data_IF_212368027776
#
_entry.id   IF_212368027776
#
_cell.length_a   1.000
_cell.length_b   1.000
_cell.length_c   1.000
_cell.angle_alpha   90.00
_cell.angle_beta   90.00
_cell.angle_gamma   90.00
#
_symmetry.space_group_name_H-M   'P 1'
#
loop_
_entity.id
_entity.type
_entity.pdbx_description
1 polymer ?
#
# COMPACT_ATOMS: atom_id res chain seq x y z
N UNK A 1 0.44 -34.41 -17.47
CA UNK A 1 0.78 -33.34 -18.91
C UNK A 1 2.04 -33.20 -18.66
N UNK A 2 2.88 -33.10 -19.30
CA UNK A 2 4.14 -33.07 -19.12
C UNK A 2 4.20 -31.45 -20.21
N UNK A 3 4.70 -30.64 -19.22
CA UNK A 3 4.91 -29.07 -19.67
C UNK A 3 5.78 -28.94 -20.88
N UNK A 4 5.17 -28.85 -21.94
CA UNK A 4 6.31 -28.36 -23.38
C UNK A 4 7.45 -27.36 -22.88
N UNK A 5 8.35 -27.82 -23.64
CA UNK A 5 9.38 -26.73 -23.56
C UNK A 5 9.20 -24.93 -24.17
N UNK A 6 8.36 -25.16 -25.45
CA UNK A 6 7.88 -23.55 -25.37
C UNK A 6 7.34 -23.25 -24.60
N UNK A 7 6.05 -23.52 -23.96
CA UNK A 7 5.22 -23.27 -22.91
C UNK A 7 5.88 -22.90 -21.90
N UNK A 8 7.04 -23.73 -21.50
CA UNK A 8 8.02 -22.84 -20.54
C UNK A 8 8.75 -21.27 -20.95
N UNK A 9 9.00 -21.52 -22.40
CA UNK A 9 9.54 -20.39 -22.85
C UNK A 9 8.82 -19.34 -23.15
N UNK A 10 7.06 -19.38 -23.36
CA UNK A 10 6.24 -18.33 -23.53
C UNK A 10 5.81 -17.93 -21.94
N UNK A 11 5.90 -18.96 -20.99
CA UNK A 11 5.44 -18.36 -19.53
C UNK A 11 6.70 -17.37 -18.90
N UNK A 12 7.98 -17.86 -19.28
CA UNK A 12 9.23 -17.01 -18.87
C UNK A 12 9.15 -15.76 -19.73
N UNK A 13 9.11 -15.70 -20.95
CA UNK A 13 9.15 -14.54 -21.80
C UNK A 13 8.22 -13.24 -20.70
N UNK A 14 6.62 -13.75 -20.96
CA UNK A 14 5.66 -13.35 -20.45
C UNK A 14 6.41 -12.27 -18.91
N UNK A 15 6.51 -13.16 -17.51
CA UNK A 15 7.06 -12.82 -16.92
C UNK A 15 8.35 -12.04 -17.38
N UNK A 16 8.97 -12.27 -17.74
CA UNK A 16 10.21 -11.42 -17.54
C UNK A 16 9.63 -9.57 -18.24
N UNK A 17 8.50 -9.82 -19.26
CA UNK A 17 8.53 -8.50 -19.32
C UNK A 17 7.57 -8.09 -18.20
N UNK A 18 6.67 -8.55 -17.92
CA UNK A 18 5.89 -8.08 -16.57
C UNK A 18 7.00 -7.39 -15.59
N UNK A 19 7.99 -8.06 -15.18
CA UNK A 19 9.34 -7.72 -14.53
C UNK A 19 9.78 -6.67 -14.39
N UNK A 20 10.07 -6.84 -15.83
CA UNK A 20 10.85 -5.28 -16.20
C UNK A 20 10.03 -3.90 -16.23
N UNK A 21 8.34 -4.33 -16.57
CA UNK A 21 7.75 -2.88 -16.60
C UNK A 21 7.64 -2.64 -14.93
N UNK A 22 7.22 -3.60 -13.89
CA UNK A 22 7.71 -3.55 -12.49
C UNK A 22 9.38 -2.70 -11.99
N UNK A 23 10.22 -2.95 -12.26
CA UNK A 23 11.19 -2.77 -12.53
C UNK A 23 11.38 -1.19 -12.96
N UNK A 24 10.64 -1.07 -14.28
CA UNK A 24 10.79 0.73 -14.83
C UNK A 24 10.15 1.85 -14.18
N UNK A 25 8.88 1.27 -13.37
CA UNK A 25 8.20 2.13 -12.47
C UNK A 25 9.20 2.46 -11.15
N UNK A 26 9.53 1.18 -10.40
CA UNK A 26 10.30 1.05 -9.58
C UNK A 26 11.29 2.38 -9.67
N UNK A 27 12.21 2.18 -11.03
CA UNK A 27 13.15 3.25 -10.90
C UNK A 27 12.24 4.63 -11.15
N UNK A 28 11.52 4.92 -11.52
CA UNK A 28 10.51 5.97 -12.14
C UNK A 28 10.07 6.60 -10.75
N UNK A 29 9.91 5.45 -10.15
CA UNK A 29 9.15 6.22 -8.34
C UNK A 29 10.11 6.92 -7.65
N UNK A 30 11.46 6.22 -7.60
CA UNK A 30 12.00 6.67 -7.01
C UNK A 30 13.16 7.91 -7.43
N UNK A 31 13.13 7.91 -8.65
CA UNK A 31 13.98 9.38 -9.38
C UNK A 31 12.55 10.20 -8.96
N UNK A 32 11.42 10.21 -9.21
CA UNK A 32 10.22 11.22 -8.79
C UNK A 32 10.82 11.72 -6.99
N UNK A 33 10.62 10.45 -5.86
CA UNK A 33 10.66 10.55 -4.84
C UNK A 33 12.16 11.32 -4.46
N UNK A 34 12.51 10.96 -5.46
CA UNK A 34 14.28 11.86 -5.10
C UNK A 34 14.09 13.48 -5.48
N UNK A 35 12.86 14.05 -6.28
CA UNK A 35 13.18 15.19 -6.85
C UNK A 35 12.06 15.67 -5.90
N UNK A 36 10.91 14.89 -5.59
CA UNK A 36 10.02 15.84 -4.37
C UNK A 36 10.80 16.09 -3.36
N UNK A 37 11.90 15.19 -2.72
CA UNK A 37 12.63 15.19 -1.64
C UNK A 37 13.64 16.01 -1.52
N UNK A 38 13.99 16.56 -2.68
CA UNK A 38 15.18 17.95 -3.15
C UNK A 38 14.31 19.04 -2.74
N UNK A 39 12.93 18.77 -3.74
CA UNK A 39 12.14 20.37 -3.63
C UNK A 39 11.61 20.53 -2.34
N UNK A 40 11.76 19.89 -1.37
CA UNK A 40 11.20 19.73 -0.10
C UNK A 40 9.70 19.99 0.05
N UNK A 41 9.18 19.14 -0.68
CA UNK A 41 7.71 18.82 -0.60
C UNK A 41 7.21 18.04 0.27
N UNK A 42 7.90 17.03 0.72
CA UNK A 42 7.39 16.33 2.11
C UNK A 42 7.51 17.04 3.33
N UNK A 43 8.18 18.09 3.45
CA UNK A 43 8.49 18.61 4.82
C UNK A 43 7.41 19.93 4.29
N UNK A 44 7.22 20.62 3.68
CA UNK A 44 5.96 21.63 3.62
C UNK A 44 4.45 20.99 3.62
N UNK A 45 4.35 19.83 3.27
CA UNK A 45 3.27 19.23 3.58
C UNK A 45 2.91 18.52 5.19
N UNK A 46 4.04 17.90 5.86
CA UNK A 46 4.11 16.85 6.75
C UNK A 46 4.22 17.80 8.00
N UNK A 47 5.41 19.00 7.78
CA UNK A 47 5.52 19.70 9.07
C UNK A 47 4.08 20.66 9.72
N UNK A 48 3.24 20.82 8.55
CA UNK A 48 2.14 22.24 9.47
C UNK A 48 1.33 20.56 10.06
N UNK A 49 1.22 19.53 9.58
CA UNK A 49 0.06 18.01 10.20
C UNK A 49 0.94 17.87 10.90
N UNK A 50 2.32 17.45 11.31
CA UNK A 50 2.64 16.78 12.23
C UNK A 50 2.80 17.66 13.83
N UNK A 51 2.81 18.97 13.21
CA UNK A 51 3.23 20.44 14.24
C UNK A 51 1.49 19.92 14.67
N UNK A 52 0.85 19.65 14.19
CA UNK A 52 -0.92 20.16 14.70
C UNK A 52 -1.46 18.57 15.62
N UNK A 53 -1.13 17.59 15.18
CA UNK A 53 -0.45 16.04 15.46
C UNK A 53 0.06 16.09 16.94
N UNK A 54 1.04 16.52 16.85
CA UNK A 54 2.11 16.08 17.67
C UNK A 54 2.89 15.07 17.69
N UNK A 55 3.62 14.37 19.24
CA UNK A 55 4.42 12.89 19.41
C UNK A 55 3.38 11.97 18.99
N UNK A 56 1.95 12.00 18.76
CA UNK A 56 0.79 11.06 18.99
C UNK A 56 0.97 9.67 17.74
N UNK A 57 1.69 9.11 18.56
CA UNK A 57 2.02 7.60 17.09
C UNK A 57 0.28 7.55 16.75
N UNK A 58 -0.51 7.28 17.68
CA UNK A 58 -1.90 6.53 16.75
C UNK A 58 -2.38 7.64 15.88
N UNK A 59 -2.34 9.00 15.94
CA UNK A 59 -2.66 10.15 15.06
C UNK A 59 -1.63 10.14 13.59
N UNK A 60 -0.69 9.52 14.12
CA UNK A 60 0.37 9.57 12.82
C UNK A 60 -0.06 8.28 12.04
N UNK A 61 -0.31 7.10 12.84
CA UNK A 61 -0.90 6.26 12.38
C UNK A 61 -1.94 6.12 11.09
N UNK A 62 -2.90 6.88 12.13
CA UNK A 62 -4.19 7.01 11.36
C UNK A 62 -4.06 7.78 9.68
N UNK A 63 -3.12 9.20 10.21
CA UNK A 63 -2.53 9.84 8.51
C UNK A 63 -1.86 9.09 7.82
N UNK A 64 -0.92 8.53 8.10
CA UNK A 64 -0.77 7.34 7.01
C UNK A 64 -1.48 6.40 6.48
N UNK A 65 -2.47 5.67 7.81
CA UNK A 65 -3.31 4.66 6.92
C UNK A 65 -4.58 5.42 6.05
N UNK A 66 -4.71 6.70 6.28
CA UNK A 66 -5.58 7.32 5.28
C UNK A 66 -5.25 7.44 3.96
N UNK A 67 -3.99 7.68 4.38
CA UNK A 67 -3.16 8.53 2.91
C UNK A 67 -2.67 7.25 2.05
N UNK A 68 -2.48 6.58 2.55
CA UNK A 68 -2.53 4.99 1.52
C UNK A 68 -4.02 4.37 1.12
N UNK A 69 -5.11 4.45 1.91
CA UNK A 69 -5.72 4.02 1.62
C UNK A 69 -6.60 4.63 0.53
N UNK A 70 -6.71 6.02 0.59
CA UNK A 70 -6.93 6.71 -0.79
C UNK A 70 -6.10 7.23 -1.75
N UNK A 71 -5.31 6.80 -1.24
CA UNK A 71 -4.06 7.07 -3.05
C UNK A 71 -3.94 5.64 -3.28
N UNK A 72 -4.57 4.59 -2.91
CA UNK A 72 -4.75 3.11 -3.68
C UNK A 72 -6.03 2.91 -4.39
N UNK A 73 -6.80 3.69 -3.78
CA UNK A 73 -8.58 3.90 -4.31
C UNK A 73 -8.50 4.46 -5.56
N UNK A 74 -7.72 5.44 -6.16
CA UNK A 74 -7.25 5.91 -7.39
C UNK A 74 -6.12 5.43 -8.22
N UNK A 75 -4.88 4.92 -7.45
CA UNK A 75 -3.57 4.69 -8.62
C UNK A 75 -3.18 2.99 -7.62
N UNK A 76 -2.46 2.44 -8.54
CA UNK A 76 -1.89 0.90 -8.78
C UNK A 76 -1.42 1.65 -7.25
N UNK A 77 -1.61 -0.01 -6.06
CA UNK A 77 -0.97 0.44 -4.92
C UNK A 77 0.81 0.27 -5.07
N UNK A 78 1.51 -0.46 -5.75
CA UNK A 78 2.79 -0.49 -6.00
C UNK A 78 3.31 1.12 -6.19
N UNK A 79 2.96 1.77 -6.83
CA UNK A 79 2.99 3.26 -7.37
C UNK A 79 2.87 4.24 -6.11
N UNK A 80 1.74 3.61 -5.09
CA UNK A 80 1.09 4.75 -4.27
C UNK A 80 2.60 4.40 -2.96
N UNK A 81 2.66 3.18 -2.94
CA UNK A 81 4.01 2.50 -1.45
C UNK A 81 4.82 3.29 -1.97
N UNK A 82 5.48 3.23 -3.16
CA UNK A 82 7.10 3.40 -3.65
C UNK A 82 6.59 5.49 -3.45
N UNK A 83 5.69 5.81 -3.75
CA UNK A 83 5.63 7.63 -3.49
C UNK A 83 5.47 7.80 -2.14
N UNK A 84 4.61 7.64 -1.37
CA UNK A 84 4.43 7.32 -0.10
C UNK A 84 5.05 7.02 0.83
N UNK A 85 5.70 6.00 0.67
CA UNK A 85 6.84 5.56 2.11
C UNK A 85 7.58 6.29 1.80
N UNK A 86 8.59 6.59 1.33
CA UNK A 86 9.74 8.09 1.44
C UNK A 86 9.13 9.15 2.33
N UNK A 87 7.70 9.38 1.64
CA UNK A 87 7.38 10.81 2.01
C UNK A 87 6.79 10.73 3.60
N UNK A 88 6.71 9.36 4.03
CA UNK A 88 6.44 9.51 5.39
C UNK A 88 7.30 9.25 6.13
N UNK A 89 8.42 8.25 6.31
CA UNK A 89 9.28 8.07 6.60
C UNK A 89 9.64 9.22 7.83
N UNK A 90 10.41 10.24 7.68
CA UNK A 90 10.74 11.34 8.57
C UNK A 90 9.09 11.27 9.82
N UNK A 91 8.19 11.32 9.44
CA UNK A 91 6.82 11.55 10.23
C UNK A 91 7.18 10.06 11.31
N UNK A 92 6.98 8.85 10.39
CA UNK A 92 7.59 7.66 11.77
C UNK A 92 8.53 7.65 12.21
N UNK A 93 9.33 7.94 11.92
CA UNK A 93 11.04 8.36 12.25
C UNK A 93 10.74 9.48 13.42
N UNK A 94 10.76 10.60 13.51
CA UNK A 94 10.01 11.33 14.47
C UNK A 94 8.70 10.81 15.48
N UNK A 95 8.14 10.21 15.17
CA UNK A 95 6.70 9.81 16.03
C UNK A 95 7.44 8.46 17.37
N UNK A 96 8.54 8.11 16.62
CA UNK A 96 9.27 6.74 16.95
C UNK A 96 9.02 5.41 16.74
N UNK A 97 8.14 4.91 15.67
CA UNK A 97 6.89 4.63 15.50
C UNK A 97 7.97 3.04 14.64
N UNK A 98 7.23 1.50 14.74
CA UNK A 98 8.23 0.65 14.46
C UNK A 98 7.78 0.25 12.87
N UNK A 99 8.90 0.24 12.40
CA UNK A 99 8.95 0.45 10.29
C UNK A 99 8.25 -0.69 10.22
N UNK A 100 8.27 -2.20 10.76
CA UNK A 100 7.58 -3.54 10.52
C UNK A 100 5.99 -3.25 10.85
N UNK A 101 5.75 -2.32 11.71
CA UNK A 101 4.16 -1.95 12.17
C UNK A 101 3.69 -1.39 11.24
N UNK A 102 4.29 -0.16 10.86
CA UNK A 102 3.75 0.90 9.71
C UNK A 102 3.40 -0.13 8.22
N UNK A 103 4.50 -1.25 8.37
CA UNK A 103 4.71 -1.66 6.98
C UNK A 103 3.30 -2.66 7.06
N UNK A 104 3.22 -3.14 7.87
CA UNK A 104 1.91 -4.00 8.16
C UNK A 104 0.42 -3.25 7.90
N UNK A 105 0.52 -1.94 8.36
CA UNK A 105 -1.25 -1.15 8.14
C UNK A 105 -0.65 -0.74 6.50
N UNK A 106 0.18 -0.15 6.26
CA UNK A 106 0.61 0.38 4.56
C UNK A 106 -0.08 -1.17 3.71
N UNK A 107 0.63 -2.05 3.74
CA UNK A 107 0.00 -3.35 3.34
C UNK A 107 -0.63 -3.41 2.65
N UNK A 108 -1.90 -3.79 4.59
CA UNK A 108 -3.29 -3.72 4.71
C UNK A 108 -4.40 -2.57 3.77
N UNK A 109 -3.72 -1.31 4.14
CA UNK A 109 -4.28 -0.18 3.17
C UNK A 109 -4.47 -0.51 1.97
N UNK A 110 -3.13 -0.64 1.31
CA UNK A 110 -3.06 -1.11 0.11
C UNK A 110 -4.07 -2.03 -0.41
N UNK A 111 -3.97 -2.88 0.17
CA UNK A 111 -5.02 -4.17 -0.32
C UNK A 111 -6.42 -4.09 -0.03
N UNK A 112 -7.21 -3.36 1.11
CA UNK A 112 -8.28 -2.34 1.11
C UNK A 112 -8.18 -1.11 -0.23
N UNK A 113 -7.66 -0.45 -0.41
CA UNK A 113 -7.61 0.37 -1.42
C UNK A 113 -8.23 -0.23 -2.58
N UNK A 114 -7.16 -0.90 -3.07
CA UNK A 114 -7.06 -1.49 -4.21
C UNK A 114 -8.69 -2.93 -4.47
N UNK A 115 -9.35 -2.57 -3.67
CA UNK A 115 -10.22 -3.35 -3.77
C UNK A 115 -11.98 -2.53 -3.43
N UNK A 116 -11.28 -1.06 -3.32
CA UNK A 116 -12.17 -0.40 -2.93
C UNK A 116 -12.33 0.69 -4.55
N UNK A 117 -14.34 1.09 -4.70
CA UNK A 117 -14.33 1.62 -5.23
C UNK A 117 -13.59 2.99 -4.87
N UNK A 118 -13.87 4.02 -6.16
CA UNK A 118 -14.12 4.07 -7.83
C UNK A 118 -13.37 3.54 -8.57
N UNK A 119 -11.73 3.47 -8.29
CA UNK A 119 -10.71 3.10 -9.33
C UNK A 119 -9.76 1.47 -8.92
N UNK A 120 -10.69 0.98 -7.98
CA UNK A 120 -9.47 -0.15 -7.50
C UNK A 120 -9.21 -1.09 -8.17
N UNK A 121 -7.68 -1.12 -8.50
CA UNK A 121 -7.36 -2.34 -9.63
C UNK A 121 -8.09 -3.87 -9.42
N UNK A 122 -8.01 -4.33 -8.03
CA UNK A 122 -8.83 -5.64 -7.98
C UNK A 122 -10.03 -5.56 -8.42
N UNK A 123 -11.04 -4.44 -8.53
CA UNK A 123 -12.08 -4.44 -9.12
C UNK A 123 -12.25 -4.66 -10.97
N UNK A 124 -11.59 -4.21 -10.96
CA UNK A 124 -11.26 -4.27 -12.70
C UNK A 124 -10.55 -5.71 -13.57
N UNK A 125 -9.42 -6.20 -12.71
CA UNK A 125 -9.12 -7.55 -12.63
C UNK A 125 -10.13 -8.58 -12.53
N UNK A 126 -11.25 -8.85 -11.43
CA UNK A 126 -12.51 -9.48 -11.18
C UNK A 126 -13.35 -8.99 -12.40
N UNK A 127 -13.56 -7.95 -12.99
CA UNK A 127 -14.87 -7.80 -13.77
C UNK A 127 -13.98 -8.81 -15.27
N UNK A 128 -13.04 -8.23 -15.27
CA UNK A 128 -12.26 -9.09 -16.62
C UNK A 128 -12.26 -10.33 -16.63
N UNK A 129 -11.97 -10.98 -15.33
CA UNK A 129 -11.54 -12.71 -15.19
C UNK A 129 -13.40 -12.99 -14.99
N UNK A 130 -14.18 -12.96 -14.11
CA UNK A 130 -15.61 -12.96 -13.89
C UNK A 130 -16.53 -12.69 -14.79
N UNK A 131 -16.21 -11.75 -16.02
CA UNK A 131 -16.75 -11.14 -16.84
C UNK A 131 -18.35 -10.15 -16.61
N UNK A 132 -18.01 -9.58 -15.26
CA UNK A 132 -19.17 -9.05 -14.49
C UNK A 132 -18.91 -7.95 -14.63
N UNK A 133 -20.03 -7.06 -14.85
CA UNK A 133 -20.31 -5.28 -14.84
C UNK A 133 -19.90 -5.02 -13.64
N UNK A 134 -19.36 -3.70 -13.71
CA UNK A 134 -18.43 -3.03 -12.42
C UNK A 134 -19.59 -2.80 -11.38
N UNK A 135 -20.76 -2.77 -11.49
CA UNK A 135 -21.48 -2.64 -10.32
C UNK A 135 -21.92 -3.76 -9.65
N UNK A 136 -22.02 -5.33 -10.09
CA UNK A 136 -22.27 -6.82 -10.00
C UNK A 136 -21.45 -6.87 -8.82
N UNK A 137 -19.72 -6.37 -9.57
CA UNK A 137 -18.63 -6.78 -8.63
C UNK A 137 -18.69 -5.82 -7.39
N UNK A 138 -19.21 -4.69 -7.41
CA UNK A 138 -18.57 -3.60 -6.35
C UNK A 138 -19.68 -3.84 -5.03
N UNK A 139 -21.09 -4.19 -5.87
CA UNK A 139 -21.85 -4.79 -4.94
C UNK A 139 -21.44 -5.65 -3.64
N UNK A 140 -20.92 -6.87 -3.93
CA UNK A 140 -20.20 -7.38 -2.68
C UNK A 140 -19.34 -6.91 -1.86
N UNK A 141 -18.40 -6.00 -2.21
CA UNK A 141 -16.97 -5.65 -1.54
C UNK A 141 -17.24 -4.66 -0.22
N UNK A 142 -18.65 -3.96 0.32
CA UNK A 142 -19.06 -2.77 1.39
C UNK A 142 -18.46 -3.94 2.35
N UNK A 143 -18.90 -4.91 2.83
CA UNK A 143 -18.85 -5.59 4.41
C UNK A 143 -17.77 -6.43 4.51
N UNK A 144 -16.84 -6.26 3.44
CA UNK A 144 -15.11 -6.78 3.08
C UNK A 144 -14.31 -6.00 3.52
N UNK A 145 -14.42 -4.81 3.47
CA UNK A 145 -14.15 -3.74 3.17
C UNK A 145 -14.37 -2.83 4.49
N UNK A 146 -15.34 -3.04 5.51
CA UNK A 146 -15.58 -2.30 6.76
C UNK A 146 -15.38 -3.49 7.95
N UNK A 147 -15.15 -4.41 7.76
CA UNK A 147 -14.47 -5.90 8.19
C UNK A 147 -12.80 -5.13 8.18
N UNK A 148 -12.17 -4.80 7.25
CA UNK A 148 -10.47 -4.98 7.17
C UNK A 148 -10.46 -3.46 7.69
N UNK A 149 -11.54 -2.66 7.63
CA UNK A 149 -11.13 -1.15 8.18
C UNK A 149 -11.05 -0.96 9.60
N UNK A 150 -12.08 -2.34 10.24
CA UNK A 150 -12.28 -2.34 11.70
C UNK A 150 -10.63 -3.47 12.02
N UNK A 151 -10.24 -3.90 11.75
CA UNK A 151 -8.58 -4.73 11.73
C UNK A 151 -7.92 -3.76 11.71
N UNK A 152 -8.15 -2.70 10.93
CA UNK A 152 -6.81 -1.80 10.69
C UNK A 152 -6.93 -0.51 11.61
N UNK A 153 -8.10 -0.28 12.58
CA UNK A 153 -8.13 0.47 13.58
C UNK A 153 -7.58 -0.55 14.96
N UNK A 154 -8.17 -1.88 15.24
CA UNK A 154 -7.09 -2.80 15.86
C UNK A 154 -5.78 -3.04 15.69
N UNK A 155 -5.86 -2.60 14.33
CA UNK A 155 -4.06 -2.83 14.40
C UNK A 155 -3.25 -1.01 14.92
N UNK A 156 -3.71 -0.36 14.50
CA UNK A 156 -3.30 1.09 15.20
C UNK A 156 -3.08 0.79 17.08
N UNK A 157 -4.49 0.71 17.42
CA UNK A 157 -4.74 0.40 18.78
C UNK A 157 -4.26 -0.75 19.46
N UNK A 158 -3.88 -1.47 18.97
CA UNK A 158 -2.71 -2.90 19.63
C UNK A 158 -1.36 -2.88 18.33
N UNK A 159 -0.60 -2.72 19.06
CA UNK A 159 0.54 -2.76 18.14
C UNK A 159 1.52 -4.02 18.06
N UNK A 160 1.00 -4.93 19.49
CA UNK A 160 1.53 -6.03 19.61
C UNK A 160 0.57 -7.11 18.58
N UNK A 161 -0.16 -7.30 18.14
CA UNK A 161 -0.95 -7.47 17.06
C UNK A 161 0.23 -8.42 15.62
N UNK A 162 1.04 -6.37 15.21
CA UNK A 162 1.68 -7.20 14.80
C UNK A 162 3.15 -7.34 14.86
N UNK A 163 3.44 -7.09 16.01
CA UNK A 163 5.13 -6.97 16.67
C UNK A 163 5.39 -8.69 17.11
N UNK A 164 4.45 -9.22 17.46
CA UNK A 164 4.71 -10.36 18.21
C UNK A 164 5.07 -11.44 17.59
N UNK A 165 5.11 -11.78 16.28
CA UNK A 165 5.57 -12.82 15.16
C UNK A 165 7.17 -12.27 14.89
N UNK A 166 7.35 -11.21 15.01
CA UNK A 166 8.90 -10.38 14.60
C UNK A 166 9.11 -10.44 15.87
N UNK A 167 9.20 -10.23 16.52
CA UNK A 167 9.43 -10.35 18.16
C UNK A 167 10.12 -11.83 18.73
N UNK A 168 9.60 -13.01 18.69
CA UNK A 168 9.84 -14.36 18.55
C UNK A 168 10.98 -14.79 17.46
N UNK A 169 11.45 -14.02 16.63
CA UNK A 169 12.76 -13.94 15.47
C UNK A 169 13.74 -13.70 15.88
N UNK A 170 13.38 -12.54 17.21
CA UNK A 170 14.57 -11.96 17.66
C UNK A 170 15.46 -12.52 18.50
N UNK A 171 14.82 -13.48 19.43
CA UNK A 171 14.95 -14.21 20.46
C UNK A 171 15.89 -15.61 20.01
#
# INVERSE_FOLDING_TARGET
>A
RAVKLRELWDVALSTGLITAVVFILVAAGNAFTYAISFAGIPQAILDPVIASIGDNQTLVLALIAVSFFIGCMFVDPIVVILILTPLFKPAVEAAGLDPVHVGVIVTLQAAIGSATPPFGCDIFTAMAIFRRPYFDVIRGTPPFIFILLIATVLLILFPEISLWLPSLAQD
#
